data_IF_750245629891
#
_entry.id   IF_750245629891
#
_cell.length_a   1.000
_cell.length_b   1.000
_cell.length_c   1.000
_cell.angle_alpha   90.00
_cell.angle_beta   90.00
_cell.angle_gamma   90.00
#
_symmetry.space_group_name_H-M   'P 1'
#
loop_
_entity.id
_entity.type
_entity.pdbx_description
1 polymer ?
#
# COMPACT_ATOMS: atom_id res chain seq x y z
N UNK A 1 26.92 44.53 1.11
CA UNK A 1 25.44 45.24 0.53
C UNK A 1 24.34 44.72 1.34
N UNK A 2 23.60 45.28 1.67
CA UNK A 2 22.90 47.32 2.66
C UNK A 2 21.58 46.30 2.86
N UNK A 3 21.68 47.23 4.31
CA UNK A 3 20.82 47.86 4.87
C UNK A 3 19.21 47.06 4.92
N UNK A 4 18.22 46.69 6.07
CA UNK A 4 17.70 47.41 6.35
C UNK A 4 17.13 46.80 8.18
N UNK A 5 17.73 47.69 8.86
CA UNK A 5 16.86 48.49 9.86
C UNK A 5 15.70 48.43 10.00
N UNK A 6 15.09 48.49 11.07
CA UNK A 6 13.86 49.11 11.61
C UNK A 6 13.35 48.26 13.12
N UNK A 7 12.75 48.51 14.18
CA UNK A 7 12.91 49.56 14.73
C UNK A 7 12.92 49.70 16.31
N UNK A 8 14.07 50.24 16.60
CA UNK A 8 14.14 50.36 18.47
C UNK A 8 12.57 51.24 18.67
N UNK A 9 12.17 50.77 19.66
CA UNK A 9 11.27 51.55 20.51
C UNK A 9 11.72 52.11 21.75
N UNK A 10 12.13 53.71 20.68
CA UNK A 10 12.66 54.71 21.69
C UNK A 10 11.67 54.90 23.05
N UNK A 11 12.08 54.53 24.08
CA UNK A 11 11.49 54.64 25.42
C UNK A 11 11.99 56.27 25.71
N UNK A 12 11.07 57.45 25.50
CA UNK A 12 11.38 58.65 25.62
C UNK A 12 11.64 58.72 26.87
N UNK A 13 13.23 59.05 27.86
CA UNK A 13 13.94 59.15 28.26
C UNK A 13 13.89 61.00 28.60
N UNK A 14 12.46 61.08 28.88
CA UNK A 14 12.62 62.91 29.41
C UNK A 14 13.75 63.04 30.32
N UNK A 15 14.42 63.95 29.58
CA UNK A 15 15.42 64.62 30.10
C UNK A 15 15.12 65.43 31.60
N UNK A 16 15.48 64.67 32.81
CA UNK A 16 15.35 65.20 33.91
C UNK A 16 15.92 66.04 33.65
N UNK A 17 15.74 67.44 34.35
CA UNK A 17 16.43 68.70 34.47
C UNK A 17 17.41 68.36 35.70
N UNK A 18 18.63 68.49 35.41
CA UNK A 18 19.55 68.60 36.27
C UNK A 18 19.53 69.56 37.46
N UNK A 19 18.74 69.08 38.63
CA UNK A 19 18.40 69.85 39.16
C UNK A 19 19.53 70.36 40.55
N UNK A 20 20.13 70.90 40.28
CA UNK A 20 21.36 71.49 41.25
C UNK A 20 20.93 71.41 42.54
N UNK A 21 21.38 70.58 42.82
CA UNK A 21 21.41 70.54 44.64
C UNK A 21 22.23 71.51 45.46
N UNK A 22 21.46 72.58 44.89
CA UNK A 22 22.05 73.89 45.99
C UNK A 22 21.77 73.14 47.52
N UNK A 23 22.67 73.01 48.54
CA UNK A 23 22.34 73.09 49.83
C UNK A 23 20.82 73.55 49.98
N UNK A 24 20.12 72.49 50.52
CA UNK A 24 19.16 72.50 51.38
C UNK A 24 19.12 72.88 52.94
N UNK A 25 19.52 73.56 53.69
CA UNK A 25 19.90 74.20 54.48
C UNK A 25 19.14 73.24 55.63
N UNK A 26 19.18 71.93 56.26
CA UNK A 26 18.89 71.49 57.48
C UNK A 26 19.61 72.48 58.75
N UNK A 27 18.40 73.42 58.65
CA UNK A 27 18.40 73.99 60.41
C UNK A 27 18.03 72.60 61.18
N UNK A 28 19.01 72.32 62.41
CA UNK A 28 18.51 71.60 62.99
C UNK A 28 17.34 71.46 63.67
N UNK A 29 16.71 70.53 63.32
CA UNK A 29 14.96 70.48 63.91
C UNK A 29 15.06 70.59 65.13
N UNK A 30 13.94 71.41 65.93
CA UNK A 30 14.21 71.53 67.08
C UNK A 30 13.26 69.97 67.95
N UNK A 31 14.08 69.88 68.77
CA UNK A 31 13.40 68.70 69.86
C UNK A 31 12.02 68.00 69.67
N UNK A 32 11.07 68.95 69.46
CA UNK A 32 9.88 68.68 69.28
C UNK A 32 9.47 68.68 67.34
N UNK A 33 9.86 69.36 66.69
CA UNK A 33 9.77 69.29 65.63
C UNK A 33 10.12 67.53 64.75
N UNK A 34 11.20 67.08 65.47
CA UNK A 34 11.72 66.05 65.06
C UNK A 34 11.18 64.97 65.78
N UNK A 35 10.27 64.86 66.84
CA UNK A 35 9.36 64.10 67.46
C UNK A 35 8.54 63.59 66.70
N UNK A 36 7.73 64.82 66.25
CA UNK A 36 6.18 65.10 65.48
C UNK A 36 6.63 64.25 64.21
N UNK A 37 7.94 64.19 63.38
CA UNK A 37 8.32 64.15 62.61
C UNK A 37 8.28 62.54 62.67
N UNK A 38 8.96 62.17 63.10
CA UNK A 38 9.13 60.59 63.67
C UNK A 38 7.42 59.78 63.94
N UNK A 39 7.00 60.65 64.76
CA UNK A 39 5.46 59.83 65.24
C UNK A 39 4.58 59.68 63.91
N UNK A 40 4.77 61.34 62.68
CA UNK A 40 4.01 60.93 61.32
C UNK A 40 4.73 59.77 60.59
N UNK A 41 5.96 59.68 60.52
CA UNK A 41 6.05 59.03 59.54
C UNK A 41 5.95 57.26 60.57
N UNK A 42 6.02 56.62 61.80
CA UNK A 42 5.43 55.65 62.14
C UNK A 42 3.76 55.41 62.25
N UNK A 43 2.88 56.80 62.19
CA UNK A 43 1.90 56.20 61.81
C UNK A 43 1.64 55.78 60.32
N UNK A 44 2.21 57.03 59.47
CA UNK A 44 2.35 56.23 57.96
C UNK A 44 2.68 54.66 57.78
N UNK A 45 3.75 54.50 58.72
CA UNK A 45 4.22 53.16 58.29
C UNK A 45 2.95 52.28 58.79
N UNK A 46 2.39 52.71 59.66
CA UNK A 46 1.15 51.77 60.93
C UNK A 46 0.21 51.44 59.72
N UNK A 47 -0.47 52.63 58.99
CA UNK A 47 -1.11 52.37 58.24
C UNK A 47 -1.12 51.31 56.92
N UNK A 48 -0.05 51.49 56.69
CA UNK A 48 0.19 50.94 55.38
C UNK A 48 0.42 49.40 55.08
N UNK A 49 1.33 48.85 56.68
CA UNK A 49 1.11 47.74 57.50
C UNK A 49 -0.35 47.30 57.24
N UNK A 50 -0.92 48.05 58.09
CA UNK A 50 -2.33 47.58 58.39
C UNK A 50 -3.45 47.11 57.01
N UNK A 51 -3.12 48.28 56.04
CA UNK A 51 -3.67 48.02 54.10
C UNK A 51 -3.36 46.95 54.10
N UNK A 52 -1.85 46.61 53.88
CA UNK A 52 -1.17 44.84 53.48
C UNK A 52 -2.01 43.89 54.32
N UNK A 53 -1.98 43.74 55.43
CA UNK A 53 -2.59 42.74 56.05
C UNK A 53 -4.06 42.58 55.40
N UNK A 54 -4.48 43.67 55.83
CA UNK A 54 -6.06 43.84 55.80
C UNK A 54 -6.55 43.18 54.07
N UNK A 55 -6.39 43.57 53.11
CA UNK A 55 -5.69 43.58 51.78
C UNK A 55 -5.46 42.02 51.39
N UNK A 56 -4.57 41.41 51.73
CA UNK A 56 -3.65 39.99 51.48
C UNK A 56 -4.76 38.80 52.63
N UNK A 57 -5.87 39.54 53.71
CA UNK A 57 -6.20 38.47 55.01
C UNK A 57 -4.86 37.78 55.61
N UNK A 58 -3.86 38.56 55.59
CA UNK A 58 -2.79 38.21 56.09
C UNK A 58 -3.13 38.53 57.25
N UNK A 59 -2.87 37.64 58.65
CA UNK A 59 -3.07 38.17 60.45
C UNK A 59 -1.52 38.25 60.58
N UNK A 60 -1.10 39.08 61.55
CA UNK A 60 -0.01 39.24 62.15
C UNK A 60 -0.17 39.19 63.47
N UNK A 61 0.56 38.33 64.09
CA UNK A 61 0.46 38.00 65.57
C UNK A 61 2.02 38.21 65.92
N UNK A 62 2.42 38.98 67.65
CA UNK A 62 3.48 38.78 68.52
C UNK A 62 3.59 37.88 69.33
N UNK A 63 3.95 36.85 69.69
CA UNK A 63 4.20 35.70 71.06
C UNK A 63 5.00 36.06 71.69
N UNK A 64 5.44 36.17 72.69
CA UNK A 64 6.76 36.14 73.75
C UNK A 64 6.61 34.29 74.36
N UNK A 65 8.09 34.11 74.94
CA UNK A 65 8.51 32.50 75.21
C UNK A 65 7.51 32.14 76.23
N UNK A 66 6.02 32.63 76.63
CA UNK A 66 5.38 32.39 77.40
C UNK A 66 4.08 31.98 76.82
N UNK A 67 3.95 32.36 75.96
CA UNK A 67 2.79 32.18 75.21
C UNK A 67 2.06 32.90 75.13
N UNK A 68 2.34 34.61 75.71
CA UNK A 68 1.21 35.28 75.84
C UNK A 68 1.25 36.38 74.12
N UNK A 69 0.41 36.97 73.59
CA UNK A 69 -0.10 37.39 73.09
C UNK A 69 0.24 38.56 73.14
N UNK A 70 1.01 39.28 72.42
CA UNK A 70 1.86 40.60 72.95
C UNK A 70 0.87 41.64 71.80
N UNK A 71 1.37 41.38 70.91
CA UNK A 71 0.40 41.81 69.52
C UNK A 71 -0.59 41.44 68.97
N UNK A 72 -1.38 41.73 68.08
CA UNK A 72 -1.86 41.75 66.69
C UNK A 72 -2.72 42.35 66.40
N UNK A 73 -2.73 41.63 64.91
CA UNK A 73 -3.14 42.94 63.46
C UNK A 73 -4.64 43.22 64.20
N UNK A 74 -5.07 44.76 63.75
CA UNK A 74 -6.56 45.38 63.72
C UNK A 74 -7.28 44.45 63.23
N UNK A 75 -7.74 43.62 62.02
CA UNK A 75 -8.62 43.31 61.21
C UNK A 75 -8.69 41.51 62.51
N UNK A 76 -7.33 41.31 62.91
CA UNK A 76 -7.90 40.13 63.90
C UNK A 76 -8.34 40.23 64.86
N UNK A 77 -7.74 41.44 65.65
CA UNK A 77 -8.51 42.01 66.71
C UNK A 77 -10.18 41.81 66.47
N UNK A 78 -10.42 42.17 65.42
CA UNK A 78 -11.91 42.51 65.48
C UNK A 78 -12.57 41.02 65.37
N UNK A 79 -11.95 39.83 65.05
CA UNK A 79 -12.46 38.70 65.01
C UNK A 79 -12.28 37.76 66.51
N UNK A 80 -11.37 37.84 67.07
CA UNK A 80 -10.68 37.16 68.42
C UNK A 80 -10.81 38.20 69.62
N UNK A 81 -10.76 39.50 69.37
CA UNK A 81 -11.29 40.54 71.01
C UNK A 81 -10.18 40.67 71.22
N UNK A 82 -10.08 41.13 72.62
CA UNK A 82 -8.89 41.44 73.42
C UNK A 82 -8.23 40.19 73.57
N UNK A 83 -6.44 39.85 72.82
CA UNK A 83 -5.46 39.16 73.80
C UNK A 83 -5.01 39.42 75.44
N UNK A 84 -5.69 40.23 75.59
CA UNK A 84 -4.56 40.57 77.19
C UNK A 84 -4.96 39.67 78.21
N UNK A 85 -4.18 39.11 79.03
CA UNK A 85 -4.01 37.69 79.89
C UNK A 85 -4.24 36.76 79.28
N UNK A 86 -4.47 36.25 77.75
CA UNK A 86 -4.89 34.74 77.28
C UNK A 86 -3.28 34.71 76.58
N UNK A 87 -3.54 33.38 76.67
CA UNK A 87 -2.48 32.12 75.63
C UNK A 87 -2.74 32.14 74.86
N UNK A 88 -2.08 32.52 73.40
CA UNK A 88 -2.26 32.05 72.16
C UNK A 88 -2.71 30.57 71.85
N UNK A 89 -2.44 29.55 72.62
CA UNK A 89 -3.29 28.35 71.91
C UNK A 89 -4.50 28.52 72.66
N UNK A 90 -4.96 29.24 73.74
CA UNK A 90 -6.57 29.71 74.48
C UNK A 90 -7.58 30.47 73.61
N UNK A 91 -6.58 31.98 72.80
CA UNK A 91 -6.58 32.66 72.70
C UNK A 91 -7.50 32.33 70.85
N UNK A 92 -6.54 31.53 69.64
CA UNK A 92 -6.69 30.70 68.34
C UNK A 92 -7.20 29.90 68.41
N UNK A 93 -6.83 28.89 69.35
CA UNK A 93 -6.63 27.55 69.02
C UNK A 93 -7.93 27.00 69.57
N UNK A 94 -8.33 27.85 70.97
CA UNK A 94 -9.62 27.06 71.80
C UNK A 94 -8.92 26.02 72.64
N UNK A 95 -7.16 25.87 72.96
CA UNK A 95 -7.20 25.12 73.41
C UNK A 95 -6.82 25.30 75.14
N UNK A 96 -6.49 24.25 76.24
CA UNK A 96 -5.88 24.48 77.57
C UNK A 96 -4.84 24.45 77.37
N UNK A 97 -4.01 23.81 76.52
CA UNK A 97 -2.16 23.56 76.67
C UNK A 97 -2.06 23.55 74.77
N UNK A 98 -0.79 24.27 75.08
CA UNK A 98 0.15 24.30 73.35
C UNK A 98 0.22 23.31 72.48
N UNK A 99 0.11 23.43 71.40
CA UNK A 99 -0.61 22.88 70.21
C UNK A 99 0.49 21.37 69.94
N UNK A 100 0.18 20.76 69.52
CA UNK A 100 0.71 19.42 68.90
C UNK A 100 1.77 19.56 68.05
N UNK A 101 2.94 19.96 68.27
CA UNK A 101 3.34 20.73 66.94
C UNK A 101 4.26 22.18 66.91
N UNK A 102 3.84 22.53 67.76
CA UNK A 102 3.44 24.00 68.03
C UNK A 102 4.53 25.08 67.64
N UNK A 103 4.31 25.63 66.65
CA UNK A 103 5.37 26.45 65.34
C UNK A 103 6.32 27.39 66.76
N UNK A 104 5.10 27.77 67.83
CA UNK A 104 6.40 28.94 68.98
C UNK A 104 7.01 28.14 69.32
N UNK A 105 6.86 27.07 69.87
CA UNK A 105 7.79 25.85 70.57
C UNK A 105 8.95 25.76 69.45
N UNK A 106 8.75 25.08 68.54
CA UNK A 106 10.02 24.77 67.31
C UNK A 106 11.16 26.34 67.09
N UNK A 107 9.82 27.52 66.62
CA UNK A 107 10.95 28.10 66.60
C UNK A 107 11.53 29.11 67.62
N UNK A 108 11.58 29.08 68.48
CA UNK A 108 11.89 29.87 69.92
C UNK A 108 12.90 28.43 70.18
N UNK A 109 13.12 27.35 70.25
CA UNK A 109 14.21 26.46 70.45
C UNK A 109 15.40 26.46 69.27
N UNK A 110 14.80 26.27 68.00
CA UNK A 110 15.61 26.58 66.94
C UNK A 110 15.97 27.73 66.40
N UNK A 111 15.54 28.75 66.68
CA UNK A 111 15.98 30.20 66.09
C UNK A 111 15.84 30.44 65.20
N UNK A 112 15.34 29.57 64.65
CA UNK A 112 14.66 29.55 62.84
C UNK A 112 12.99 30.34 62.87
N UNK A 113 13.09 30.36 61.33
CA UNK A 113 11.77 30.35 60.91
C UNK A 113 10.97 28.98 60.68
N UNK A 114 9.74 28.90 61.31
CA UNK A 114 9.11 27.21 60.82
C UNK A 114 7.80 27.99 60.14
N UNK A 115 7.39 27.04 59.15
CA UNK A 115 6.20 27.06 58.53
C UNK A 115 5.63 25.89 58.68
N UNK A 116 4.20 25.85 59.32
CA UNK A 116 3.19 24.22 59.55
C UNK A 116 1.79 25.21 59.25
N UNK A 117 0.80 24.20 58.76
CA UNK A 117 -0.21 24.38 58.38
C UNK A 117 -1.50 24.15 59.80
N UNK A 118 -1.77 25.02 59.68
CA UNK A 118 -3.01 24.81 60.99
C UNK A 118 -4.66 25.39 60.66
N UNK A 119 -4.98 25.20 61.41
CA UNK A 119 -7.10 25.48 61.28
C UNK A 119 -7.34 25.87 62.20
N UNK A 120 -7.78 27.68 61.87
CA UNK A 120 -8.26 28.25 62.55
C UNK A 120 -10.09 27.59 62.64
N UNK A 121 -10.36 27.10 64.19
CA UNK A 121 -11.42 27.38 64.55
C UNK A 121 -12.10 27.67 64.67
N UNK A 122 -11.74 28.68 65.14
CA UNK A 122 -13.03 30.01 65.15
C UNK A 122 -13.66 30.78 63.84
N UNK A 123 -12.67 30.44 62.83
CA UNK A 123 -13.06 30.83 61.87
C UNK A 123 -13.46 29.93 60.22
N UNK A 124 -14.31 29.12 61.21
CA UNK A 124 -14.88 28.06 60.36
C UNK A 124 -14.51 27.31 59.59
N UNK A 125 -12.89 26.70 60.28
CA UNK A 125 -12.02 25.87 60.27
C UNK A 125 -11.74 26.39 59.26
N UNK A 126 -10.90 27.66 59.20
CA UNK A 126 -10.28 28.10 57.77
C UNK A 126 -8.79 27.68 57.90
N UNK A 127 -8.09 27.09 57.14
CA UNK A 127 -7.13 26.80 56.84
C UNK A 127 -5.99 27.69 56.58
N UNK A 128 -4.97 27.88 57.14
CA UNK A 128 -3.70 28.88 57.14
C UNK A 128 -2.15 28.46 57.10
N UNK A 129 -1.74 28.87 56.71
CA UNK A 129 0.14 28.93 56.66
C UNK A 129 0.30 29.64 57.89
N UNK A 130 1.14 28.91 58.48
CA UNK A 130 1.54 30.02 59.52
C UNK A 130 2.98 29.79 59.69
N UNK A 131 3.52 30.95 59.31
CA UNK A 131 5.08 31.32 59.27
C UNK A 131 5.37 31.97 61.02
N UNK A 132 5.95 31.04 61.35
CA UNK A 132 6.30 31.76 62.74
C UNK A 132 8.00 31.99 63.20
N UNK A 133 8.58 33.12 63.14
CA UNK A 133 9.63 33.23 62.90
C UNK A 133 10.16 34.34 64.38
N UNK A 134 11.03 33.81 65.16
CA UNK A 134 11.58 33.73 66.07
C UNK A 134 12.27 35.29 65.91
N UNK A 135 12.45 36.28 67.03
CA UNK A 135 12.99 37.41 67.02
C UNK A 135 13.61 37.96 68.07
N UNK A 136 14.60 38.92 68.80
CA UNK A 136 14.83 39.76 70.56
C UNK A 136 14.31 40.69 69.99
N UNK A 137 13.26 40.92 70.98
CA UNK A 137 13.15 42.34 71.21
C UNK A 137 14.23 43.49 72.06
N UNK A 138 13.71 44.90 72.07
CA UNK A 138 15.64 45.84 72.47
C UNK A 138 16.01 45.31 73.66
N UNK A 139 14.95 44.84 74.68
CA UNK A 139 15.81 43.89 75.76
C UNK A 139 16.30 42.89 75.46
N UNK A 140 16.47 41.79 74.38
CA UNK A 140 17.05 40.87 74.01
C UNK A 140 16.54 39.53 74.52
N UNK A 141 15.00 39.62 74.93
CA UNK A 141 13.83 38.36 75.06
C UNK A 141 13.70 37.76 73.85
N UNK A 142 13.22 36.82 73.92
CA UNK A 142 12.83 35.67 72.23
C UNK A 142 11.30 36.31 72.38
N UNK A 143 11.19 36.61 71.49
CA UNK A 143 9.44 36.52 70.69
C UNK A 143 9.79 35.87 69.41
N UNK A 144 8.42 35.58 69.12
CA UNK A 144 8.04 35.37 67.49
C UNK A 144 7.30 36.53 67.14
N UNK A 145 7.14 36.64 65.87
CA UNK A 145 5.99 36.79 64.96
C UNK A 145 5.80 35.72 64.10
N UNK A 146 4.18 35.37 63.98
CA UNK A 146 3.38 34.89 63.57
C UNK A 146 3.21 35.34 62.18
N UNK A 147 3.39 34.68 60.96
CA UNK A 147 2.34 35.62 59.92
C UNK A 147 1.60 34.56 59.21
N UNK A 148 0.01 34.64 59.41
CA UNK A 148 -0.75 33.89 58.60
C UNK A 148 -1.78 34.27 57.54
N UNK A 149 -1.37 32.88 56.52
CA UNK A 149 -1.63 33.40 55.11
C UNK A 149 -2.66 32.39 54.53
N UNK A 150 -4.20 32.58 54.56
CA UNK A 150 -4.94 31.95 54.10
C UNK A 150 -4.34 31.41 53.03
N UNK A 151 -4.47 29.98 53.13
CA UNK A 151 -4.45 28.43 51.95
C UNK A 151 -6.13 28.06 51.45
N UNK A 152 -6.75 28.56 51.69
CA UNK A 152 -8.42 27.84 51.31
C UNK A 152 -8.62 27.61 49.90
N UNK A 153 -8.12 28.73 49.33
CA UNK A 153 -8.25 28.54 47.65
C UNK A 153 -7.49 27.95 46.86
N UNK A 154 -6.06 27.65 47.83
CA UNK A 154 -4.78 27.01 46.89
C UNK A 154 -5.71 25.29 47.39
N UNK A 155 -5.76 25.09 48.47
CA UNK A 155 -6.84 23.27 48.97
C UNK A 155 -7.28 23.22 48.23
N UNK A 156 -8.27 24.29 47.86
CA UNK A 156 -9.54 23.45 46.80
C UNK A 156 -9.06 23.52 45.22
N UNK A 157 -7.97 24.43 45.09
CA UNK A 157 -7.43 23.92 43.41
C UNK A 157 -6.86 23.03 43.48
N UNK A 158 -5.50 22.63 44.64
CA UNK A 158 -5.30 21.05 44.59
C UNK A 158 -6.08 19.94 44.70
N UNK A 159 -7.04 20.32 45.40
CA UNK A 159 -7.91 19.17 45.26
C UNK A 159 -8.96 18.81 43.78
N UNK A 160 -9.24 19.86 43.49
CA UNK A 160 -9.55 19.97 41.97
C UNK A 160 -8.96 19.18 40.98
N UNK A 161 -7.76 19.76 41.11
CA UNK A 161 -6.43 19.36 40.45
C UNK A 161 -6.21 17.58 40.54
N UNK A 162 -6.66 16.95 41.41
CA UNK A 162 -6.30 15.66 42.14
C UNK A 162 -7.43 15.06 41.32
N UNK A 163 -8.77 15.61 41.63
CA UNK A 163 -9.62 14.70 41.10
C UNK A 163 -10.02 14.32 39.62
N UNK A 164 -9.32 16.13 38.84
CA UNK A 164 -9.22 16.35 37.52
C UNK A 164 -8.52 15.18 36.86
N UNK A 165 -7.04 15.16 37.56
CA UNK A 165 -5.89 14.00 37.19
C UNK A 165 -6.20 12.50 36.63
N UNK A 166 -6.85 12.19 38.50
CA UNK A 166 -7.91 10.78 38.57
C UNK A 166 -8.25 10.53 37.36
N UNK A 167 -9.35 11.59 37.30
CA UNK A 167 -10.52 11.29 36.29
C UNK A 167 -10.31 11.13 34.87
N UNK A 168 -8.73 12.00 34.47
CA UNK A 168 -8.47 11.81 33.36
C UNK A 168 -7.49 10.45 33.14
N UNK A 169 -6.31 9.97 33.73
CA UNK A 169 -6.18 8.75 33.82
C UNK A 169 -6.89 7.78 33.91
N UNK A 170 -8.02 7.73 34.35
CA UNK A 170 -9.23 6.39 34.33
C UNK A 170 -9.59 6.64 32.61
N UNK A 171 -9.92 7.92 32.41
CA UNK A 171 -10.44 7.95 31.25
C UNK A 171 -9.25 7.40 30.16
N UNK A 172 -7.82 7.69 30.21
CA UNK A 172 -7.06 7.36 29.03
C UNK A 172 -6.80 5.77 29.22
N UNK A 173 -7.04 4.99 30.93
CA UNK A 173 -6.96 3.83 30.49
C UNK A 173 -8.14 3.06 30.04
N UNK A 174 -9.09 3.74 30.25
CA UNK A 174 -10.68 2.93 29.52
C UNK A 174 -10.77 2.50 28.15
N UNK A 175 -9.98 3.77 27.53
CA UNK A 175 -9.97 4.48 25.65
C UNK A 175 -8.59 3.40 25.20
N UNK A 176 -7.94 3.12 26.49
CA UNK A 176 -6.68 2.61 25.53
C UNK A 176 -6.97 1.11 25.25
N UNK A 177 -7.98 0.70 26.57
CA UNK A 177 -8.18 -0.86 26.46
C UNK A 177 -9.93 -0.69 25.47
N UNK A 178 -10.17 -0.04 25.22
CA UNK A 178 -11.24 -0.17 24.65
C UNK A 178 -10.71 -0.11 22.87
N UNK A 179 -9.60 0.55 22.87
CA UNK A 179 -8.60 1.25 20.99
C UNK A 179 -7.94 -0.44 20.93
N UNK A 180 -7.39 -0.84 21.92
CA UNK A 180 -6.45 -2.29 22.12
C UNK A 180 -7.76 -3.26 21.51
N UNK A 181 -8.48 -3.49 21.88
CA UNK A 181 -9.71 -4.82 21.81
C UNK A 181 -10.08 -4.17 20.23
N UNK A 182 -10.43 -3.00 19.91
CA UNK A 182 -10.71 -2.95 18.12
C UNK A 182 -9.75 -3.00 17.56
N UNK A 183 -8.09 -3.05 17.83
CA UNK A 183 -7.38 -3.31 17.40
C UNK A 183 -6.93 -4.50 16.66
N UNK A 184 -7.32 -5.48 17.33
CA UNK A 184 -7.31 -6.67 17.59
C UNK A 184 -8.26 -7.56 17.06
N UNK A 185 -9.58 -6.80 16.80
CA UNK A 185 -10.60 -7.24 15.59
C UNK A 185 -10.19 -7.13 14.48
N UNK A 186 -9.73 -5.38 14.21
CA UNK A 186 -9.01 -5.15 12.97
C UNK A 186 -8.09 -5.80 12.45
N UNK A 187 -7.19 -6.15 13.12
CA UNK A 187 -6.31 -7.12 12.83
C UNK A 187 -6.49 -8.75 12.04
N UNK A 188 -7.20 -8.94 13.05
CA UNK A 188 -8.21 -10.45 12.34
C UNK A 188 -8.92 -10.47 11.43
N UNK A 189 -9.87 -9.26 11.30
CA UNK A 189 -10.34 -8.70 10.04
C UNK A 189 -9.85 -8.96 8.89
N UNK A 190 -8.48 -7.88 8.85
CA UNK A 190 -7.48 -8.09 7.89
C UNK A 190 -6.95 -8.81 7.50
N UNK A 191 -6.64 -10.18 8.58
CA UNK A 191 -5.76 -11.32 8.00
C UNK A 191 -7.15 -11.88 7.11
N UNK A 192 -8.18 -12.32 7.76
CA UNK A 192 -9.14 -13.06 6.86
C UNK A 192 -9.83 -12.37 5.55
N UNK A 193 -9.56 -11.41 5.51
CA UNK A 193 -10.00 -10.52 4.00
C UNK A 193 -8.86 -10.92 3.63
N UNK A 194 -7.82 -10.68 3.78
CA UNK A 194 -6.20 -11.22 2.84
C UNK A 194 -6.24 -13.05 2.40
N UNK A 195 -7.33 -13.72 3.75
CA UNK A 195 -6.93 -15.20 2.99
C UNK A 195 -8.07 -15.14 2.08
N UNK A 196 -8.90 -14.16 2.06
CA UNK A 196 -9.73 -14.58 0.75
C UNK A 196 -9.79 -14.13 -0.37
N UNK A 197 -8.61 -12.71 -0.07
CA UNK A 197 -8.47 -12.17 -1.47
C UNK A 197 -7.55 -12.63 -2.37
N UNK A 198 -6.41 -13.19 -2.24
CA UNK A 198 -5.33 -14.07 -2.67
C UNK A 198 -5.81 -15.18 -3.55
N UNK A 199 -6.77 -16.10 -3.14
CA UNK A 199 -7.54 -17.45 -4.46
C UNK A 199 -8.30 -17.18 -5.06
N UNK A 200 -8.67 -15.80 -5.00
CA UNK A 200 -9.57 -14.72 -6.19
C UNK A 200 -9.08 -14.49 -7.23
N UNK A 201 -7.59 -13.70 -6.46
CA UNK A 201 -6.71 -12.62 -7.27
C UNK A 201 -6.15 -13.73 -8.20
N UNK A 202 -6.02 -14.85 -7.84
CA UNK A 202 -5.26 -15.91 -8.64
C UNK A 202 -6.18 -16.90 -9.47
N UNK A 203 -7.77 -16.64 -9.16
CA UNK A 203 -8.33 -17.19 -10.08
C UNK A 203 -8.91 -16.67 -11.15
N UNK A 204 -9.06 -15.13 -10.77
CA UNK A 204 -8.81 -14.30 -11.83
C UNK A 204 -8.17 -14.41 -13.10
N UNK A 205 -6.82 -14.54 -12.80
CA UNK A 205 -5.20 -14.48 -13.33
C UNK A 205 -5.94 -15.26 -13.91
N UNK A 206 -5.58 -16.42 -13.67
CA UNK A 206 -6.04 -17.53 -14.68
C UNK A 206 -7.02 -17.83 -15.78
N UNK A 207 -8.22 -17.02 -15.07
CA UNK A 207 -9.75 -16.49 -16.17
C UNK A 207 -9.31 -15.95 -16.82
N UNK A 208 -8.48 -15.12 -16.63
CA UNK A 208 -7.69 -13.96 -18.06
C UNK A 208 -6.98 -14.61 -18.36
N UNK A 209 -6.22 -15.35 -17.79
CA UNK A 209 -4.82 -15.85 -19.17
C UNK A 209 -6.12 -17.20 -20.31
N UNK A 210 -7.06 -18.08 -19.56
CA UNK A 210 -8.07 -18.66 -20.65
C UNK A 210 -8.70 -17.61 -21.58
N UNK A 211 -9.15 -16.94 -21.21
CA UNK A 211 -9.99 -16.04 -21.83
C UNK A 211 -9.28 -15.42 -22.90
N UNK A 212 -8.02 -15.50 -22.98
CA UNK A 212 -6.87 -14.69 -24.29
C UNK A 212 -6.89 -15.69 -24.85
N UNK A 213 -5.99 -16.59 -24.20
CA UNK A 213 -6.00 -17.84 -25.11
C UNK A 213 -7.17 -18.55 -26.12
N UNK A 214 -8.56 -18.35 -25.53
CA UNK A 214 -9.46 -19.10 -26.43
C UNK A 214 -9.63 -18.29 -26.78
N UNK A 215 -9.34 -16.80 -27.38
CA UNK A 215 -9.96 -15.47 -27.80
C UNK A 215 -9.01 -15.66 -29.40
N UNK A 216 -7.62 -16.09 -28.84
CA UNK A 216 -6.80 -16.03 -30.16
C UNK A 216 -6.88 -17.32 -30.71
N UNK A 217 -7.67 -18.66 -30.19
CA UNK A 217 -7.95 -20.18 -30.51
C UNK A 217 -9.15 -19.89 -31.89
N UNK A 218 -10.42 -19.02 -31.13
CA UNK A 218 -11.06 -18.20 -31.69
C UNK A 218 -10.45 -17.43 -33.36
N UNK A 219 -9.72 -16.89 -32.95
CA UNK A 219 -9.36 -15.92 -34.30
C UNK A 219 -8.77 -16.71 -35.69
N UNK A 220 -7.55 -18.25 -34.76
CA UNK A 220 -7.37 -18.91 -35.56
C UNK A 220 -8.50 -19.55 -36.54
N UNK A 221 -9.10 -20.25 -35.60
CA UNK A 221 -10.69 -20.40 -36.03
C UNK A 221 -11.30 -19.34 -36.96
N UNK A 222 -11.50 -18.50 -37.26
CA UNK A 222 -11.77 -17.41 -37.78
C UNK A 222 -11.07 -17.12 -38.81
N UNK A 223 -9.69 -17.64 -39.16
CA UNK A 223 -8.89 -17.41 -40.35
C UNK A 223 -8.94 -18.18 -41.30
N UNK A 224 -8.50 -19.44 -40.47
CA UNK A 224 -9.44 -21.10 -41.58
C UNK A 224 -9.92 -20.92 -42.51
N UNK A 225 -11.54 -20.32 -42.16
CA UNK A 225 -12.83 -20.40 -42.62
C UNK A 225 -13.32 -19.29 -43.35
N UNK A 226 -12.00 -18.00 -43.25
CA UNK A 226 -12.62 -17.28 -44.30
C UNK A 226 -11.89 -16.86 -45.58
N UNK A 227 -11.03 -17.54 -45.83
CA UNK A 227 -10.01 -18.23 -47.45
C UNK A 227 -10.07 -19.70 -47.57
N UNK A 228 -10.00 -19.86 -48.86
CA UNK A 228 -9.66 -20.92 -49.52
C UNK A 228 -8.60 -20.92 -50.27
N UNK A 229 -7.98 -20.05 -50.38
CA UNK A 229 -6.48 -19.75 -50.36
C UNK A 229 -5.88 -20.22 -49.16
N UNK A 230 -4.74 -21.25 -49.76
CA UNK A 230 -4.32 -21.82 -48.17
C UNK A 230 -2.94 -21.39 -47.77
N UNK A 231 -2.66 -20.48 -48.63
CA UNK A 231 -1.48 -19.66 -48.63
C UNK A 231 -1.65 -17.97 -47.46
N UNK A 232 -2.52 -17.71 -48.30
CA UNK A 232 -3.23 -16.54 -47.48
C UNK A 232 -3.21 -17.08 -45.60
N UNK A 233 -4.40 -18.05 -45.86
CA UNK A 233 -4.14 -19.25 -43.90
C UNK A 233 -3.11 -19.35 -43.55
N UNK A 234 -1.90 -19.82 -44.16
CA UNK A 234 -1.33 -19.60 -43.11
C UNK A 234 0.21 -18.28 -43.29
N UNK A 235 -0.15 -17.44 -43.66
CA UNK A 235 0.24 -16.35 -42.81
C UNK A 235 -0.59 -15.71 -42.20
N UNK A 236 -1.86 -15.56 -41.81
CA UNK A 236 -2.51 -14.72 -41.27
C UNK A 236 -2.54 -15.68 -40.03
N UNK A 237 -2.42 -17.21 -40.14
CA UNK A 237 -2.76 -18.29 -38.88
C UNK A 237 -1.37 -18.15 -37.98
N UNK A 238 -0.12 -18.03 -38.45
CA UNK A 238 1.19 -17.62 -38.17
C UNK A 238 1.74 -16.55 -36.85
N UNK A 239 0.96 -15.21 -37.69
CA UNK A 239 1.07 -14.46 -36.49
C UNK A 239 0.06 -14.86 -35.50
N UNK A 240 -0.96 -15.40 -35.37
CA UNK A 240 -2.11 -15.74 -33.97
C UNK A 240 -0.96 -16.64 -33.42
N UNK A 241 -0.58 -17.65 -34.00
CA UNK A 241 0.12 -18.96 -33.23
C UNK A 241 1.14 -18.12 -32.65
N UNK A 242 2.12 -16.95 -33.19
CA UNK A 242 3.19 -16.67 -32.36
C UNK A 242 2.95 -15.92 -31.10
N UNK A 243 1.49 -15.30 -30.78
CA UNK A 243 1.13 -14.40 -29.47
C UNK A 243 0.49 -15.79 -28.96
N UNK A 244 0.82 -17.19 -29.18
CA UNK A 244 0.47 -17.74 -28.11
C UNK A 244 1.80 -18.85 -27.53
N UNK A 245 2.64 -18.99 -28.45
CA UNK A 245 3.92 -19.90 -28.30
C UNK A 245 4.78 -18.83 -29.01
N UNK A 246 5.79 -19.12 -28.32
CA UNK A 246 7.29 -17.76 -29.12
C UNK A 246 7.99 -19.11 -30.21
N UNK A 247 8.46 -18.70 -31.07
CA UNK A 247 9.31 -20.03 -32.11
C UNK A 247 10.12 -18.59 -32.64
N UNK A 248 11.36 -19.49 -33.44
CA UNK A 248 11.95 -18.99 -34.80
C UNK A 248 11.64 -19.39 -35.69
N UNK A 249 11.26 -20.49 -36.07
CA UNK A 249 10.71 -21.60 -36.78
C UNK A 249 9.39 -22.03 -37.12
N UNK A 250 8.40 -22.06 -37.90
CA UNK A 250 7.53 -22.88 -37.94
C UNK A 250 6.71 -23.47 -39.06
N UNK A 251 6.66 -24.42 -39.43
CA UNK A 251 6.84 -26.06 -40.89
C UNK A 251 5.36 -26.05 -40.73
N UNK A 252 5.04 -26.29 -41.77
CA UNK A 252 3.70 -27.15 -41.95
C UNK A 252 3.82 -28.05 -43.19
N UNK A 253 3.77 -29.28 -42.97
CA UNK A 253 4.55 -30.50 -43.60
C UNK A 253 3.03 -31.20 -44.03
N UNK A 254 3.02 -31.73 -45.31
CA UNK A 254 2.02 -32.80 -45.85
C UNK A 254 2.99 -34.04 -45.68
N UNK A 255 1.85 -34.97 -46.03
CA UNK A 255 2.17 -36.32 -46.24
C UNK A 255 1.93 -37.26 -47.19
N UNK A 256 2.32 -37.96 -48.10
CA UNK A 256 2.10 -38.64 -49.17
C UNK A 256 2.48 -40.22 -48.98
N UNK A 257 1.69 -41.23 -48.45
CA UNK A 257 1.46 -42.31 -48.04
C UNK A 257 1.78 -43.23 -48.91
N UNK A 258 1.59 -42.67 -50.20
CA UNK A 258 1.83 -43.58 -51.52
C UNK A 258 3.15 -43.68 -52.00
N UNK A 259 3.55 -42.73 -51.10
CA UNK A 259 5.17 -42.50 -52.33
C UNK A 259 6.11 -42.42 -50.53
N UNK A 260 5.39 -42.34 -49.83
CA UNK A 260 6.22 -42.55 -48.55
C UNK A 260 6.91 -41.14 -48.28
N UNK A 261 6.41 -40.29 -48.65
CA UNK A 261 7.34 -38.38 -48.96
C UNK A 261 6.59 -37.67 -47.77
N UNK A 262 7.50 -36.31 -47.49
CA UNK A 262 6.72 -35.54 -46.58
C UNK A 262 6.99 -34.34 -47.65
N UNK A 263 5.62 -33.56 -47.96
CA UNK A 263 6.01 -31.88 -48.67
C UNK A 263 6.36 -31.08 -47.82
N UNK A 264 7.02 -30.32 -47.29
CA UNK A 264 7.15 -28.78 -46.66
C UNK A 264 6.12 -27.93 -47.38
N UNK A 265 5.07 -28.20 -47.16
CA UNK A 265 3.72 -27.13 -47.36
C UNK A 265 3.99 -25.77 -47.02
N UNK A 266 4.78 -25.14 -46.11
CA UNK A 266 5.06 -23.66 -45.51
C UNK A 266 5.54 -23.48 -44.25
N UNK A 267 6.42 -22.54 -44.80
CA UNK A 267 7.79 -22.52 -43.88
C UNK A 267 7.08 -21.05 -43.33
N UNK A 268 7.77 -20.56 -42.04
CA UNK A 268 7.98 -19.16 -41.77
C UNK A 268 9.31 -19.10 -40.45
N UNK A 269 10.25 -18.22 -40.40
CA UNK A 269 11.14 -17.95 -39.88
C UNK A 269 12.44 -18.79 -40.25
N UNK A 270 13.45 -18.79 -39.35
CA UNK A 270 14.94 -19.23 -39.56
C UNK A 270 14.81 -20.00 -41.00
N UNK A 271 15.70 -19.73 -41.92
CA UNK A 271 16.10 -20.97 -43.18
C UNK A 271 16.57 -21.85 -42.97
N UNK A 272 16.45 -22.84 -42.94
CA UNK A 272 17.04 -24.23 -43.28
C UNK A 272 17.30 -25.03 -44.28
N UNK A 273 18.61 -24.74 -44.97
CA UNK A 273 19.12 -25.54 -45.93
C UNK A 273 18.18 -27.07 -46.37
N UNK A 274 17.33 -27.41 -47.70
CA UNK A 274 16.84 -28.34 -47.83
C UNK A 274 15.70 -28.82 -47.19
N UNK A 275 14.67 -27.71 -46.65
CA UNK A 275 13.87 -27.64 -46.00
C UNK A 275 12.53 -26.16 -45.68
N UNK A 276 12.98 -25.95 -47.64
CA UNK A 276 12.17 -24.90 -47.70
C UNK A 276 10.48 -25.09 -47.85
N UNK A 277 9.68 -24.22 -48.53
CA UNK A 277 8.41 -25.09 -49.21
C UNK A 277 8.64 -24.80 -50.53
N UNK A 278 8.16 -26.20 -50.20
CA UNK A 278 7.79 -27.17 -51.90
C UNK A 278 9.04 -28.40 -51.48
N UNK A 279 10.01 -28.56 -51.24
CA UNK A 279 10.89 -29.11 -50.63
C UNK A 279 10.04 -30.61 -50.38
N UNK A 280 10.56 -31.55 -51.21
CA UNK A 280 9.95 -33.31 -51.09
C UNK A 280 11.10 -34.34 -50.25
N UNK A 281 10.93 -34.95 -49.16
CA UNK A 281 11.95 -35.39 -48.44
C UNK A 281 11.13 -36.70 -48.52
N UNK A 282 11.79 -37.79 -48.11
CA UNK A 282 11.69 -39.25 -47.61
C UNK A 282 11.19 -38.66 -46.17
N UNK A 283 10.22 -39.85 -45.64
CA UNK A 283 9.26 -39.60 -44.32
C UNK A 283 9.84 -40.80 -43.40
N UNK A 284 10.59 -41.51 -44.30
CA UNK A 284 11.50 -42.13 -42.92
C UNK A 284 12.63 -41.46 -42.46
N UNK A 285 12.98 -42.18 -41.35
CA UNK A 285 13.99 -40.71 -40.85
C UNK A 285 13.65 -39.94 -40.30
N UNK A 286 11.93 -39.14 -40.17
CA UNK A 286 11.76 -37.61 -39.64
C UNK A 286 10.87 -38.14 -38.42
N UNK A 287 11.04 -36.85 -37.83
CA UNK A 287 9.84 -37.24 -36.41
C UNK A 287 8.70 -37.20 -36.60
N UNK A 288 8.06 -36.81 -38.18
CA UNK A 288 6.93 -36.63 -38.65
C UNK A 288 6.79 -38.37 -38.36
N UNK A 289 6.95 -39.04 -38.85
CA UNK A 289 6.46 -40.37 -39.05
C UNK A 289 6.09 -40.88 -37.60
N UNK A 290 6.90 -40.80 -36.59
CA UNK A 290 6.27 -41.09 -35.35
C UNK A 290 5.24 -40.21 -34.81
N UNK A 291 5.38 -39.15 -34.77
CA UNK A 291 4.02 -37.92 -34.36
C UNK A 291 2.79 -38.82 -34.82
N UNK A 292 2.97 -38.98 -36.53
CA UNK A 292 1.46 -39.21 -37.03
C UNK A 292 1.20 -40.37 -36.69
N UNK A 293 2.47 -41.78 -37.03
CA UNK A 293 2.16 -43.11 -36.44
C UNK A 293 1.11 -42.87 -34.44
N UNK A 294 1.81 -42.28 -33.68
CA UNK A 294 1.36 -42.37 -32.06
C UNK A 294 0.48 -41.75 -32.03
N UNK A 295 -0.24 -40.84 -32.75
CA UNK A 295 -1.08 -39.66 -33.26
C UNK A 295 -0.79 -38.69 -31.94
N UNK A 296 0.24 -38.82 -31.43
CA UNK A 296 0.39 -37.83 -30.48
C UNK A 296 1.69 -36.59 -30.79
N UNK A 297 1.56 -35.85 -29.37
CA UNK A 297 2.69 -34.87 -30.35
C UNK A 297 4.17 -34.96 -29.27
N UNK A 298 5.06 -34.70 -30.04
CA UNK A 298 6.40 -34.29 -29.64
C UNK A 298 6.90 -33.39 -29.80
N UNK A 299 7.43 -33.53 -27.63
CA UNK A 299 8.45 -32.39 -27.44
C UNK A 299 9.76 -32.74 -27.33
N UNK A 300 10.52 -32.30 -28.77
CA UNK A 300 12.15 -32.96 -28.10
C UNK A 300 12.73 -31.20 -27.70
N UNK A 301 13.30 -31.62 -26.59
CA UNK A 301 14.39 -30.18 -26.19
C UNK A 301 15.66 -31.44 -25.70
N UNK A 302 16.57 -30.70 -26.42
CA UNK A 302 18.01 -30.52 -26.16
C UNK A 302 19.47 -29.79 -26.78
N UNK A 303 20.26 -29.80 -25.80
CA UNK A 303 21.45 -29.34 -25.79
C UNK A 303 22.60 -30.09 -26.55
N UNK A 304 21.87 -31.56 -26.90
CA UNK A 304 22.81 -32.43 -27.09
C UNK A 304 22.87 -33.15 -28.49
N UNK A 305 23.16 -33.26 -29.42
CA UNK A 305 22.87 -34.13 -31.36
C UNK A 305 22.73 -35.24 -31.37
N UNK A 306 24.10 -36.06 -30.27
CA UNK A 306 24.59 -37.50 -30.52
C UNK A 306 23.66 -38.78 -29.96
N UNK A 307 22.99 -38.60 -29.34
CA UNK A 307 21.63 -39.48 -28.93
C UNK A 307 20.24 -39.20 -29.84
N UNK A 308 19.81 -38.22 -30.22
CA UNK A 308 18.82 -38.11 -31.31
C UNK A 308 19.04 -37.85 -32.36
N UNK A 309 20.65 -37.87 -33.09
CA UNK A 309 20.96 -37.95 -34.47
C UNK A 309 20.81 -39.66 -35.25
N UNK A 310 20.74 -40.75 -34.30
CA UNK A 310 20.36 -41.99 -34.48
C UNK A 310 19.08 -42.52 -34.88
N UNK A 311 18.40 -41.24 -34.06
CA UNK A 311 16.61 -41.79 -33.98
C UNK A 311 16.54 -41.16 -34.98
N UNK A 312 16.51 -39.61 -35.12
CA UNK A 312 16.13 -38.90 -36.35
C UNK A 312 17.08 -38.11 -36.99
N UNK A 313 17.80 -38.56 -38.25
CA UNK A 313 18.47 -38.01 -39.07
C UNK A 313 18.65 -36.75 -39.96
N UNK A 314 16.95 -36.67 -39.98
CA UNK A 314 15.94 -35.65 -40.94
C UNK A 314 16.24 -34.18 -40.16
N UNK A 315 16.29 -34.51 -38.50
CA UNK A 315 16.33 -33.44 -38.04
C UNK A 315 17.62 -32.73 -37.70
N UNK A 316 18.79 -33.28 -37.47
CA UNK A 316 20.19 -32.70 -37.69
C UNK A 316 20.48 -31.52 -38.73
N UNK A 317 19.84 -31.38 -39.73
CA UNK A 317 19.68 -29.99 -40.51
C UNK A 317 19.36 -28.87 -39.74
N UNK A 318 18.38 -28.58 -38.53
CA UNK A 318 17.81 -27.95 -37.77
C UNK A 318 18.78 -27.69 -36.67
N UNK A 319 19.40 -28.32 -35.93
CA UNK A 319 20.34 -28.68 -35.19
C UNK A 319 21.50 -27.29 -35.57
N UNK A 320 22.07 -27.88 -36.77
CA UNK A 320 23.32 -27.33 -37.48
C UNK A 320 22.80 -25.83 -37.85
N UNK A 321 21.86 -25.16 -38.25
CA UNK A 321 21.75 -24.05 -37.88
C UNK A 321 21.02 -23.04 -36.36
N UNK A 322 21.25 -24.02 -35.70
CA UNK A 322 20.86 -23.47 -34.04
C UNK A 322 19.41 -23.30 -33.37
N UNK A 323 18.58 -24.73 -33.96
CA UNK A 323 17.57 -24.83 -33.49
C UNK A 323 17.86 -25.98 -32.29
N UNK A 324 17.07 -25.83 -31.19
CA UNK A 324 17.95 -26.52 -29.89
C UNK A 324 16.55 -27.46 -29.21
N UNK A 325 15.16 -26.71 -29.34
CA UNK A 325 13.77 -26.90 -29.16
C UNK A 325 12.85 -27.17 -30.27
N UNK A 326 12.04 -28.06 -30.03
CA UNK A 326 10.75 -28.54 -30.34
C UNK A 326 9.51 -28.94 -30.42
N UNK A 327 8.43 -28.65 -30.96
CA UNK A 327 6.90 -28.96 -30.68
C UNK A 327 6.51 -29.65 -32.04
N UNK A 328 6.14 -30.31 -32.31
CA UNK A 328 5.82 -31.40 -33.21
C UNK A 328 3.81 -31.83 -33.19
N UNK A 329 2.94 -31.77 -33.73
CA UNK A 329 1.93 -32.14 -33.66
C UNK A 329 1.17 -32.77 -34.96
N UNK A 330 0.42 -33.91 -34.61
CA UNK A 330 0.19 -34.50 -35.95
C UNK A 330 -1.16 -33.70 -36.62
N UNK A 331 -1.23 -33.82 -37.79
CA UNK A 331 -2.33 -33.22 -38.50
C UNK A 331 -3.05 -34.18 -39.34
N UNK A 332 -4.24 -34.23 -38.10
CA UNK A 332 -5.34 -35.24 -39.01
C UNK A 332 -6.81 -34.95 -38.98
N UNK A 333 -7.22 -35.17 -40.50
CA UNK A 333 -8.81 -34.75 -41.09
C UNK A 333 -9.70 -36.31 -41.37
N UNK A 334 -10.52 -35.90 -40.81
CA UNK A 334 -11.30 -37.48 -40.56
C UNK A 334 -10.74 -39.15 -40.22
N UNK A 335 -9.73 -38.48 -39.46
CA UNK A 335 -9.23 -39.60 -38.99
C UNK A 335 -8.16 -40.15 -39.64
N UNK A 336 -7.68 -39.69 -41.03
CA UNK A 336 -6.32 -39.56 -41.79
C UNK A 336 -5.52 -38.63 -41.41
N UNK A 337 -3.87 -39.33 -41.13
CA UNK A 337 -3.10 -38.93 -41.30
C UNK A 337 -2.90 -37.64 -42.04
N UNK A 338 -2.79 -36.37 -42.54
CA UNK A 338 -2.48 -35.37 -43.22
C UNK A 338 -0.86 -34.75 -43.59
N UNK A 339 -0.47 -34.94 -42.50
CA UNK A 339 0.97 -33.81 -42.35
C UNK A 339 1.24 -34.16 -40.62
N UNK A 340 1.87 -33.01 -40.42
CA UNK A 340 2.44 -32.69 -38.84
C UNK A 340 3.01 -30.90 -39.17
N UNK A 341 2.42 -30.41 -37.77
CA UNK A 341 2.68 -28.88 -38.01
C UNK A 341 3.96 -28.77 -36.34
N UNK A 342 4.78 -28.01 -36.74
CA UNK A 342 6.08 -27.97 -36.47
C UNK A 342 6.36 -26.41 -35.62
N UNK A 343 6.83 -26.17 -34.49
CA UNK A 343 7.41 -25.09 -34.18
C UNK A 343 8.59 -25.45 -33.27
N UNK A 344 9.67 -24.43 -33.60
CA UNK A 344 11.61 -24.49 -33.50
C UNK A 344 11.38 -23.13 -32.58
N UNK A 345 12.85 -23.24 -31.68
CA UNK A 345 13.33 -22.46 -30.86
C UNK A 345 15.18 -22.38 -30.87
N UNK A 346 15.82 -21.70 -30.78
CA UNK A 346 17.15 -21.71 -30.50
C UNK A 346 17.84 -22.06 -29.39
N UNK A 347 16.66 -21.72 -28.52
CA UNK A 347 16.74 -21.93 -27.04
C UNK A 347 16.51 -23.13 -26.89
N UNK A 348 17.36 -24.12 -26.28
CA UNK A 348 17.17 -25.34 -25.16
C UNK A 348 15.89 -24.91 -24.50
N UNK A 349 15.26 -26.29 -24.06
CA UNK A 349 14.31 -26.46 -23.28
C UNK A 349 13.22 -25.25 -23.31
N UNK A 350 12.99 -24.79 -24.83
CA UNK A 350 12.01 -23.29 -24.94
C UNK A 350 10.65 -23.83 -23.98
N UNK A 351 10.33 -25.14 -24.55
CA UNK A 351 8.81 -25.77 -24.49
C UNK A 351 8.08 -26.19 -23.04
N UNK A 352 7.23 -26.15 -23.19
CA UNK A 352 6.25 -26.79 -21.80
C UNK A 352 5.67 -28.06 -22.56
N UNK A 353 5.11 -28.78 -21.50
CA UNK A 353 3.96 -29.87 -21.88
C UNK A 353 2.51 -28.75 -21.96
N UNK A 354 2.13 -27.63 -21.11
CA UNK A 354 1.42 -26.93 -21.25
C UNK A 354 1.49 -26.22 -23.47
N UNK A 355 2.56 -26.00 -23.78
CA UNK A 355 2.49 -25.21 -24.97
C UNK A 355 2.27 -26.63 -26.12
N UNK A 356 3.08 -27.83 -25.37
CA UNK A 356 2.24 -28.95 -26.42
C UNK A 356 0.69 -28.65 -26.45
N UNK A 357 0.39 -29.01 -25.57
CA UNK A 357 -1.03 -28.75 -25.31
C UNK A 357 -1.69 -27.94 -26.22
N UNK A 358 -1.57 -26.62 -25.85
CA UNK A 358 -1.34 -25.15 -27.07
C UNK A 358 -1.69 -25.52 -28.64
N UNK A 359 -0.54 -25.80 -28.49
CA UNK A 359 -0.11 -26.16 -30.17
C UNK A 359 -1.33 -27.77 -30.81
N UNK A 360 -1.13 -29.14 -29.80
CA UNK A 360 -2.29 -29.99 -30.20
C UNK A 360 -3.40 -29.30 -30.75
N UNK A 361 -4.21 -28.61 -29.65
CA UNK A 361 -5.70 -28.04 -30.30
C UNK A 361 -5.25 -26.55 -31.69
N UNK A 362 -4.11 -26.09 -31.61
CA UNK A 362 -3.66 -25.34 -32.80
C UNK A 362 -3.82 -26.37 -33.98
N UNK A 363 -2.96 -27.00 -33.92
CA UNK A 363 -2.82 -28.29 -34.87
C UNK A 363 -4.12 -28.88 -35.66
N UNK A 364 -5.07 -29.43 -34.99
CA UNK A 364 -6.39 -29.61 -34.90
C UNK A 364 -7.36 -28.27 -35.50
N UNK A 365 -7.40 -27.32 -35.29
CA UNK A 365 -7.97 -26.39 -35.92
C UNK A 365 -7.03 -26.47 -37.78
N UNK A 366 -6.19 -26.38 -38.26
CA UNK A 366 -5.17 -26.00 -39.03
C UNK A 366 -5.53 -27.29 -40.24
N UNK A 367 -5.45 -28.29 -39.40
CA UNK A 367 -5.49 -29.45 -40.25
C UNK A 367 -6.95 -29.74 -40.97
N UNK A 368 -8.09 -29.44 -40.45
CA UNK A 368 -9.42 -29.37 -41.18
C UNK A 368 -9.17 -28.53 -42.83
N UNK A 369 -8.24 -26.87 -42.67
CA UNK A 369 -8.14 -25.84 -42.99
C UNK A 369 -7.51 -26.65 -44.47
N UNK A 370 -6.36 -27.15 -44.37
CA UNK A 370 -5.51 -27.66 -45.10
C UNK A 370 -6.05 -28.96 -46.12
N UNK A 371 -6.77 -29.76 -45.03
CA UNK A 371 -7.61 -30.75 -45.60
C UNK A 371 -8.82 -30.40 -47.15
N UNK A 372 -9.64 -29.20 -46.89
CA UNK A 372 -10.57 -28.61 -47.36
C UNK A 372 -9.91 -27.78 -48.46
N UNK A 373 -8.30 -27.06 -48.62
CA UNK A 373 -7.58 -26.86 -49.45
C UNK A 373 -7.68 -27.67 -50.50
N UNK A 374 -6.75 -28.74 -49.91
CA UNK A 374 -6.76 -29.68 -50.74
C UNK A 374 -7.68 -30.57 -51.71
N UNK A 375 -9.00 -30.98 -51.24
CA UNK A 375 -9.83 -31.31 -51.89
C UNK A 375 -10.51 -30.21 -52.79
N UNK A 376 -10.00 -28.83 -51.97
CA UNK A 376 -10.76 -28.11 -53.51
C UNK A 376 -9.60 -27.82 -54.57
N UNK A 377 -8.49 -28.29 -54.50
CA UNK A 377 -7.40 -28.21 -55.49
C UNK A 377 -7.76 -29.22 -56.22
N UNK A 378 -7.82 -30.68 -55.50
CA UNK A 378 -8.64 -31.57 -56.58
C UNK A 378 -9.65 -31.95 -57.22
N UNK A 379 -10.50 -31.39 -56.87
CA UNK A 379 -11.55 -30.62 -57.06
C UNK A 379 -11.55 -29.72 -58.54
N UNK A 380 -10.64 -28.97 -58.54
CA UNK A 380 -10.41 -27.99 -60.34
C UNK A 380 -9.97 -28.78 -61.24
N UNK A 381 -8.72 -29.39 -60.74
CA UNK A 381 -7.57 -30.30 -61.53
C UNK A 381 -8.57 -31.29 -61.84
N UNK A 382 -9.69 -31.71 -61.30
CA UNK A 382 -10.99 -33.05 -61.63
C UNK A 382 -11.82 -31.96 -62.71
N UNK A 383 -12.04 -31.28 -62.42
CA UNK A 383 -12.82 -30.19 -63.38
C UNK A 383 -12.52 -29.79 -64.64
N UNK A 384 -11.24 -29.43 -64.41
CA UNK A 384 -9.75 -29.06 -65.85
C UNK A 384 -9.65 -30.03 -66.99
N UNK A 385 -9.84 -31.19 -65.97
CA UNK A 385 -8.99 -32.78 -66.80
C UNK A 385 -10.62 -33.28 -67.59
N UNK A 386 -11.70 -33.26 -66.66
CA UNK A 386 -12.94 -33.36 -67.45
C UNK A 386 -13.12 -32.74 -68.30
N UNK A 387 -13.17 -31.26 -68.28
CA UNK A 387 -13.22 -30.33 -69.95
C UNK A 387 -12.68 -31.05 -70.66
N UNK A 388 -10.82 -30.72 -70.76
CA UNK A 388 -10.19 -31.17 -71.80
C UNK A 388 -10.64 -32.67 -72.41
N UNK A 389 -11.12 -33.22 -71.53
CA UNK A 389 -11.32 -34.77 -72.41
C UNK A 389 -12.56 -34.12 -73.13
N UNK A 390 -13.45 -33.64 -72.36
CA UNK A 390 -15.05 -33.81 -73.28
C UNK A 390 -14.72 -32.61 -74.45
N UNK A 391 -13.66 -31.80 -74.51
CA UNK A 391 -13.46 -31.10 -75.80
C UNK A 391 -12.54 -31.75 -77.01
N UNK A 392 -11.51 -32.74 -76.02
CA UNK A 392 -11.14 -33.68 -77.08
C UNK A 392 -12.27 -34.47 -77.92
N UNK A 393 -13.39 -35.23 -77.20
CA UNK A 393 -14.28 -35.98 -77.65
C UNK A 393 -15.12 -35.21 -78.51
N UNK A 394 -15.26 -33.83 -78.34
CA UNK A 394 -16.11 -33.37 -79.53
C UNK A 394 -15.21 -32.97 -80.29
N UNK A 395 -14.33 -32.58 -80.55
CA UNK A 395 -13.50 -32.00 -81.87
C UNK A 395 -12.91 -33.70 -82.30
N UNK A 396 -13.14 -34.64 -81.45
CA UNK A 396 -12.65 -36.29 -82.27
C UNK A 396 -14.09 -36.45 -83.10
N UNK A 397 -15.50 -35.77 -82.79
CA UNK A 397 -16.79 -36.33 -83.21
C UNK A 397 -16.70 -35.61 -84.54
N UNK A 398 -16.80 -34.00 -84.29
CA UNK A 398 -16.55 -33.05 -85.06
C UNK A 398 -16.49 -33.09 -86.33
N UNK A 399 -14.81 -33.59 -86.21
CA UNK A 399 -13.77 -33.87 -87.52
C UNK A 399 -13.96 -34.93 -87.88
N UNK A 400 -14.46 -36.39 -87.17
CA UNK A 400 -14.22 -37.65 -88.51
C UNK A 400 -15.47 -37.89 -89.25
N UNK A 401 -15.09 -37.97 -90.23
CA UNK A 401 -15.57 -38.21 -91.34
C UNK A 401 -16.37 -39.70 -91.72
N UNK A 402 -16.84 -40.33 -90.74
CA UNK A 402 -17.52 -41.23 -90.43
C UNK A 402 -18.99 -40.85 -89.73
N UNK A 403 -20.21 -41.02 -90.21
CA UNK A 403 -21.26 -41.00 -89.29
C UNK A 403 -21.31 -41.50 -88.11
N UNK A 404 -21.32 -41.09 -86.81
CA UNK A 404 -21.68 -41.56 -85.87
C UNK A 404 -23.26 -40.82 -84.92
N UNK A 405 -23.46 -42.21 -84.31
CA UNK A 405 -24.66 -41.82 -83.50
C UNK A 405 -24.62 -42.61 -82.37
N UNK A 406 -25.95 -42.20 -81.54
CA UNK A 406 -26.26 -43.15 -80.59
C UNK A 406 -27.61 -43.22 -80.09
N UNK A 407 -28.11 -44.17 -79.69
CA UNK A 407 -29.47 -44.33 -79.47
C UNK A 407 -29.71 -45.05 -78.06
N UNK A 408 -30.67 -44.46 -77.34
CA UNK A 408 -31.19 -45.22 -75.98
C UNK A 408 -32.00 -46.52 -76.49
N UNK A 409 -32.35 -47.12 -75.48
CA UNK A 409 -33.13 -48.50 -75.34
C UNK A 409 -34.14 -48.51 -75.72
N UNK A 410 -34.92 -47.54 -76.60
CA UNK A 410 -36.09 -47.90 -77.43
C UNK A 410 -35.77 -47.20 -79.02
N UNK A 411 -34.57 -46.83 -79.07
CA UNK A 411 -34.02 -46.60 -80.31
C UNK A 411 -34.13 -45.03 -80.73
N UNK A 412 -34.43 -44.41 -80.37
CA UNK A 412 -34.17 -43.07 -80.42
C UNK A 412 -32.84 -42.67 -80.21
N UNK A 413 -32.99 -41.93 -81.15
CA UNK A 413 -31.25 -40.84 -81.53
C UNK A 413 -31.24 -40.23 -80.66
N UNK A 414 -30.20 -40.40 -79.61
CA UNK A 414 -29.94 -39.46 -78.73
C UNK A 414 -28.47 -38.35 -78.57
N UNK A 415 -27.76 -38.95 -80.05
CA UNK A 415 -27.04 -38.25 -80.13
C UNK A 415 -26.40 -38.84 -81.61
N UNK A 416 -26.09 -37.52 -82.53
CA UNK A 416 -25.42 -37.90 -83.84
C UNK A 416 -24.63 -36.66 -84.36
N UNK A 417 -23.37 -37.26 -84.82
CA UNK A 417 -22.36 -35.88 -86.19
C UNK A 417 -22.78 -35.30 -87.31
N UNK A 418 -21.96 -34.29 -87.39
CA UNK A 418 -22.03 -33.56 -88.79
C UNK A 418 -22.29 -34.30 -89.81
N UNK A 419 -21.58 -35.27 -89.84
CA UNK A 419 -21.10 -36.33 -90.83
C UNK A 419 -22.11 -37.57 -91.30
N UNK A 420 -22.79 -37.23 -89.80
CA UNK A 420 -23.67 -38.68 -90.09
C UNK A 420 -25.17 -37.74 -90.87
N UNK A 421 -25.40 -36.30 -90.68
CA UNK A 421 -26.32 -35.60 -91.47
C UNK A 421 -25.82 -35.14 -92.83
N UNK A 422 -24.90 -35.53 -93.04
CA UNK A 422 -24.15 -35.36 -94.47
C UNK A 422 -24.38 -37.14 -95.57
N UNK A 423 -24.47 -37.79 -94.40
CA UNK A 423 -24.19 -38.81 -95.13
C UNK A 423 -26.12 -38.99 -95.24
N UNK A 424 -26.47 -39.16 -94.59
CA UNK A 424 -27.81 -39.36 -94.88
C UNK A 424 -28.70 -38.17 -95.94
#
# INVERSE_FOLDING_TARGET
MSFKQKKNHNLGIRKSKRISIRSLGNKPLSSEQATRQIEQEVRTLKKQIEFILGATKTGLDIIDSEFNVRYIDSEWAKVYGDPRGRKCYEYFMDRKDACPGCGVIVALRTKKPVVTEEVLVKENNRPIEVTTIPFQNEKGEWLVAEVNVDITQQKRAAEALREAYTASENRVRERTEELARINETLQADIVERKQAEEPLRRSEEEAKRLAQENAIMAEIGRIITSSLDIEEVYERFVEEVRKLIPFDRIVVNTINPQNDTVTISYVSGTDVPERRAGDVIPLQGTATIECVRTRSGLLIQTEEMEEKEARYPAFLLYFKVGLRSLIMVPLFSKDEPIGALSVFSSRPNAYTEMDLRLMQRVGHQIANAISNAKLFSDRIRAEEALRESEERYRTILENIEDGYYETDLRGDLTFFNDSLCRIL
#
